data_IF_955107201970
#
_entry.id   IF_955107201970
#
_cell.length_a   1.000
_cell.length_b   1.000
_cell.length_c   1.000
_cell.angle_alpha   90.00
_cell.angle_beta   90.00
_cell.angle_gamma   90.00
#
_symmetry.space_group_name_H-M   'P 1'
#
loop_
_entity.id
_entity.type
_entity.pdbx_description
1 polymer ?
#
# COMPACT_ATOMS: atom_id res chain seq x y z
N UNK A 1 -11.83 -0.17 -20.61
CA UNK A 1 -10.46 -0.28 -19.48
C UNK A 1 -10.55 -2.10 -19.49
N UNK A 2 -8.95 -2.43 -19.11
CA UNK A 2 -8.67 -3.82 -19.10
C UNK A 2 -8.81 -4.19 -17.62
N UNK A 3 -9.30 -5.08 -17.06
CA UNK A 3 -9.50 -5.40 -15.24
C UNK A 3 -8.62 -6.47 -15.53
N UNK A 4 -7.89 -6.44 -13.62
CA UNK A 4 -6.80 -7.39 -13.65
C UNK A 4 -8.65 -8.62 -12.97
N UNK A 5 -8.02 -10.13 -13.09
CA UNK A 5 -8.43 -10.95 -12.34
C UNK A 5 -9.01 -10.71 -10.90
N UNK A 6 -8.67 -9.60 -10.16
CA UNK A 6 -8.88 -9.53 -9.11
C UNK A 6 -10.08 -7.49 -9.27
N UNK A 7 -10.82 -7.19 -10.02
CA UNK A 7 -11.44 -6.58 -10.70
C UNK A 7 -10.77 -5.45 -10.80
N UNK A 8 -9.37 -4.99 -10.43
CA UNK A 8 -8.80 -4.07 -10.54
C UNK A 8 -8.25 -3.08 -11.93
N UNK A 9 -8.25 -1.95 -11.85
CA UNK A 9 -7.45 -1.55 -13.01
C UNK A 9 -5.69 -2.05 -13.31
N UNK A 10 -6.00 -2.16 -14.90
CA UNK A 10 -4.12 -2.94 -14.67
C UNK A 10 -3.09 -2.12 -13.90
N UNK A 11 -1.91 -2.93 -13.21
CA UNK A 11 -1.00 -2.44 -12.77
C UNK A 11 0.05 -1.60 -13.66
N UNK A 12 0.58 -0.91 -12.93
CA UNK A 12 1.77 0.04 -14.02
C UNK A 12 2.83 -0.95 -13.39
N UNK A 13 4.03 -0.77 -14.48
CA UNK A 13 5.21 -1.22 -14.35
C UNK A 13 6.49 -1.44 -13.19
N UNK A 14 5.84 -0.11 -12.31
CA UNK A 14 6.61 0.06 -11.19
C UNK A 14 6.76 -0.95 -10.26
N UNK A 15 7.75 -1.27 -9.78
CA UNK A 15 7.59 -2.88 -8.56
C UNK A 15 7.26 -1.68 -7.22
N UNK A 16 7.32 -2.78 -6.27
CA UNK A 16 7.35 -2.26 -4.82
C UNK A 16 8.36 -1.40 -4.40
N UNK A 17 9.70 -1.96 -4.84
CA UNK A 17 11.06 -1.97 -4.42
C UNK A 17 11.37 -0.18 -4.98
N UNK A 18 11.20 -0.04 -6.43
CA UNK A 18 11.19 1.26 -6.89
C UNK A 18 10.43 2.04 -6.68
N UNK A 19 8.78 1.63 -6.12
CA UNK A 19 8.06 2.58 -5.52
C UNK A 19 8.69 3.05 -3.87
N UNK A 20 9.14 2.67 -3.59
CA UNK A 20 9.53 2.76 -2.26
C UNK A 20 11.19 3.44 -1.99
N UNK A 21 11.88 2.85 -3.10
CA UNK A 21 13.26 4.01 -3.34
C UNK A 21 13.24 5.25 -3.32
N UNK A 22 11.72 5.65 -4.43
CA UNK A 22 11.29 7.34 -4.15
C UNK A 22 10.58 7.98 -2.90
N UNK A 23 10.73 6.97 -2.11
CA UNK A 23 10.30 7.53 -0.44
C UNK A 23 11.67 7.32 0.66
N UNK A 24 12.54 7.10 0.13
CA UNK A 24 13.88 6.66 0.88
C UNK A 24 14.12 8.57 1.22
N UNK A 25 14.44 8.50 3.04
CA UNK A 25 14.43 10.02 3.26
C UNK A 25 13.48 10.41 4.25
N UNK A 26 12.13 9.54 3.81
CA UNK A 26 11.03 9.97 4.34
C UNK A 26 10.54 9.50 5.68
N UNK A 27 9.52 10.05 6.40
CA UNK A 27 9.31 9.39 7.35
C UNK A 27 7.71 8.15 7.57
N UNK A 28 7.76 7.28 7.31
CA UNK A 28 6.86 6.32 7.58
C UNK A 28 6.26 5.45 8.44
N UNK A 29 4.93 5.15 8.85
CA UNK A 29 4.95 4.18 9.69
C UNK A 29 4.27 2.75 9.00
N UNK A 30 4.93 1.45 9.14
CA UNK A 30 4.79 0.45 9.12
C UNK A 30 3.83 -0.37 10.01
N UNK A 31 2.68 -0.73 9.56
CA UNK A 31 1.78 -1.76 10.59
C UNK A 31 2.83 -2.91 10.02
N UNK A 32 2.68 -3.89 11.26
CA UNK A 32 3.29 -5.86 11.16
C UNK A 32 2.49 -6.22 12.05
N UNK A 33 2.25 -7.69 11.36
CA UNK A 33 1.09 -8.69 11.80
C UNK A 33 1.22 -8.33 13.49
N UNK A 34 0.12 -8.91 14.34
CA UNK A 34 0.16 -8.92 16.33
C UNK A 34 -0.05 -7.37 16.48
N UNK A 35 -0.89 -6.46 15.34
CA UNK A 35 -0.92 -5.51 16.30
C UNK A 35 0.74 -4.16 16.04
N UNK A 36 1.88 -4.61 16.12
CA UNK A 36 2.90 -4.10 16.13
C UNK A 36 3.13 -3.08 14.70
N UNK A 37 4.50 -2.50 15.25
CA UNK A 37 4.36 -1.12 14.38
C UNK A 37 5.20 -0.25 14.64
N UNK A 38 6.05 -0.13 13.51
CA UNK A 38 7.21 0.86 13.57
C UNK A 38 7.34 2.49 12.65
N UNK A 39 7.40 3.19 13.89
CA UNK A 39 7.36 4.44 12.85
C UNK A 39 9.37 4.86 12.75
N UNK A 40 9.47 5.54 11.73
CA UNK A 40 10.80 6.53 11.71
C UNK A 40 11.21 6.41 9.84
N UNK A 41 12.16 6.99 9.75
CA UNK A 41 12.82 6.95 8.39
C UNK A 41 13.42 6.13 7.76
N UNK A 42 12.43 5.76 6.42
CA UNK A 42 13.00 4.65 5.38
C UNK A 42 14.27 5.20 5.17
N UNK A 43 15.60 4.15 5.44
CA UNK A 43 16.83 4.62 5.13
C UNK A 43 17.42 3.95 3.62
N UNK A 44 17.06 2.75 3.44
CA UNK A 44 17.01 1.70 2.71
C UNK A 44 16.71 0.98 1.96
N UNK A 45 16.20 0.90 0.50
CA UNK A 45 15.64 -0.24 -0.07
C UNK A 45 16.72 -1.59 -0.76
N UNK A 46 16.00 -2.18 -0.61
CA UNK A 46 16.75 -3.50 -1.41
C UNK A 46 15.83 -4.23 -2.17
N UNK A 47 15.82 -5.37 -2.44
CA UNK A 47 15.12 -6.34 -3.68
C UNK A 47 13.66 -7.02 -2.95
N UNK A 48 14.49 -7.95 -1.85
CA UNK A 48 13.58 -8.38 -0.96
C UNK A 48 13.00 -7.96 0.33
N UNK A 49 13.83 -6.11 0.68
CA UNK A 49 13.57 -6.00 2.31
C UNK A 49 13.76 -4.43 1.93
N UNK A 50 13.16 -3.81 2.71
CA UNK A 50 13.43 -2.39 3.11
C UNK A 50 13.45 -2.03 4.60
N UNK A 51 14.10 -0.82 5.07
CA UNK A 51 14.72 -0.46 6.63
C UNK A 51 13.91 1.02 6.94
N UNK A 52 13.26 0.38 7.89
CA UNK A 52 12.85 1.60 8.54
C UNK A 52 13.02 1.61 9.75
N UNK A 53 13.27 2.60 10.72
CA UNK A 53 13.75 3.07 11.39
C UNK A 53 15.26 1.70 12.05
N UNK A 54 16.37 1.06 11.25
CA UNK A 54 17.31 0.62 11.25
C UNK A 54 16.69 -0.80 11.53
N UNK A 55 15.45 -0.97 11.81
CA UNK A 55 15.08 -2.33 11.61
C UNK A 55 14.61 -2.99 9.72
N UNK A 56 14.97 -3.98 9.56
CA UNK A 56 14.76 -5.05 8.23
C UNK A 56 12.95 -5.51 8.11
N UNK A 57 12.81 -4.99 7.36
CA UNK A 57 10.82 -5.53 6.73
C UNK A 57 11.22 -6.20 5.48
N UNK A 58 10.79 -7.44 5.32
CA UNK A 58 11.12 -8.20 4.12
C UNK A 58 9.27 -8.18 3.19
N UNK A 59 9.75 -8.42 1.72
CA UNK A 59 8.42 -8.28 0.94
C UNK A 59 7.48 -9.41 1.29
N UNK A 60 8.43 -10.38 1.59
CA UNK A 60 7.75 -11.66 1.87
C UNK A 60 7.27 -11.80 3.59
N UNK A 61 6.54 -10.82 3.83
CA UNK A 61 5.87 -10.76 5.22
C UNK A 61 4.29 -9.86 4.90
N UNK A 62 3.43 -10.41 5.41
CA UNK A 62 2.40 -9.25 5.55
C UNK A 62 2.68 -7.98 6.17
N UNK A 63 2.75 -6.53 5.85
CA UNK A 63 2.43 -5.48 6.20
C UNK A 63 1.95 -4.13 5.52
N UNK A 64 1.59 -3.45 5.95
CA UNK A 64 1.33 -2.05 4.97
C UNK A 64 1.59 -0.69 5.72
N UNK A 65 1.89 0.40 4.65
CA UNK A 65 2.74 2.01 5.02
C UNK A 65 1.42 2.61 4.96
N UNK A 66 1.45 3.82 5.92
CA UNK A 66 0.84 4.75 5.40
C UNK A 66 1.85 5.82 5.10
N UNK A 67 1.67 6.06 4.04
CA UNK A 67 2.05 7.01 2.83
C UNK A 67 1.36 8.91 3.46
N UNK A 68 2.24 9.42 3.76
CA UNK A 68 2.02 10.70 4.17
C UNK A 68 2.20 11.91 2.62
N UNK A 69 0.83 11.89 1.99
CA UNK A 69 0.43 12.39 1.13
C UNK A 69 -0.69 13.27 1.25
N UNK A 70 -0.31 14.76 0.93
CA UNK A 70 -1.44 16.00 0.84
C UNK A 70 -2.23 15.79 -0.52
N UNK A 71 -1.95 15.38 -1.23
CA UNK A 71 -3.30 15.51 -2.32
C UNK A 71 -2.94 14.37 -3.17
N UNK A 72 -3.55 13.11 -3.31
CA UNK A 72 -3.76 12.16 -3.82
C UNK A 72 -5.19 11.56 -4.99
N UNK A 73 -4.80 11.44 -6.32
CA UNK A 73 -5.85 11.25 -7.44
C UNK A 73 -6.77 9.37 -6.49
N UNK A 74 -7.88 9.49 -6.81
CA UNK A 74 -8.30 8.37 -6.54
C UNK A 74 -9.36 8.03 -7.68
N UNK A 75 -9.29 6.52 -8.04
CA UNK A 75 -10.14 6.22 -9.10
C UNK A 75 -11.35 5.70 -9.16
N UNK A 76 -12.59 5.18 -9.67
CA UNK A 76 -13.56 5.55 -9.50
C UNK A 76 -14.01 3.84 -8.74
N UNK A 77 -13.01 3.02 -7.90
CA UNK A 77 -12.96 1.58 -7.44
C UNK A 77 -12.77 1.43 -5.73
N UNK A 78 -13.72 1.08 -5.68
CA UNK A 78 -13.78 0.61 -3.89
C UNK A 78 -12.95 -0.57 -3.76
N UNK A 79 -12.03 -0.63 -3.03
CA UNK A 79 -11.13 -2.01 -2.86
C UNK A 79 -11.28 -2.15 -1.33
N UNK A 80 -11.30 -3.56 -1.34
CA UNK A 80 -11.28 -4.60 0.29
C UNK A 80 -9.55 -5.07 0.11
N UNK A 81 -9.15 -5.15 1.03
CA UNK A 81 -7.85 -5.32 0.97
C UNK A 81 -7.97 -6.27 2.33
N UNK A 82 -7.61 -7.96 2.32
CA UNK A 82 -7.44 -8.65 3.26
C UNK A 82 -5.73 -8.63 3.97
N UNK A 83 -5.30 -8.85 5.08
CA UNK A 83 -4.19 -8.77 5.43
C UNK A 83 -3.62 -9.19 6.26
N UNK A 84 -2.93 -11.00 6.02
CA UNK A 84 -3.33 -11.64 7.14
C UNK A 84 -2.66 -11.54 8.46
N UNK A 85 -3.25 -11.79 9.48
CA UNK A 85 -2.48 -11.63 10.53
C UNK A 85 -2.67 -10.23 11.42
N UNK A 86 -3.06 -9.28 10.36
CA UNK A 86 -3.45 -7.65 11.19
C UNK A 86 -5.06 -7.41 10.87
N UNK A 87 -5.49 -7.58 9.69
CA UNK A 87 -6.84 -7.48 9.33
C UNK A 87 -7.22 -6.99 7.75
N UNK A 88 -8.86 -6.54 8.08
CA UNK A 88 -9.42 -6.43 6.83
C UNK A 88 -9.32 -4.74 6.69
N UNK A 89 -8.95 -4.08 5.73
CA UNK A 89 -9.00 -2.87 5.45
C UNK A 89 -9.97 -2.35 3.78
N UNK A 90 -10.71 -1.11 3.72
CA UNK A 90 -11.57 -0.25 2.72
C UNK A 90 -11.02 0.67 2.42
N UNK A 91 -11.01 1.31 1.02
CA UNK A 91 -10.05 2.26 0.60
C UNK A 91 -10.96 2.42 -0.98
N UNK A 92 -10.39 3.78 -1.33
CA UNK A 92 -10.78 4.12 -3.04
C UNK A 92 -9.50 3.66 -3.77
N UNK A 93 -9.36 2.87 -4.68
CA UNK A 93 -8.46 2.74 -5.62
C UNK A 93 -7.16 3.67 -6.05
N UNK A 94 -6.20 3.86 -5.47
CA UNK A 94 -5.14 4.91 -6.13
C UNK A 94 -4.10 4.57 -7.54
N UNK A 95 -3.73 3.26 -6.60
CA UNK A 95 -2.62 2.84 -8.15
C UNK A 95 -2.14 1.15 -7.90
N UNK A 96 -1.73 0.70 -8.64
CA UNK A 96 -1.22 -0.68 -8.12
C UNK A 96 -0.51 -0.52 -9.26
N UNK A 97 1.12 -1.39 -9.21
CA UNK A 97 2.21 -1.69 -9.75
C UNK A 97 2.47 -3.17 -9.36
N UNK A 98 3.33 -3.67 -10.13
CA UNK A 98 3.50 -4.90 -10.36
C UNK A 98 3.20 -6.45 -9.18
N UNK A 99 3.53 -5.71 -7.91
CA UNK A 99 3.53 -6.18 -6.60
C UNK A 99 3.67 -5.81 -5.58
N UNK A 100 1.91 -4.38 -5.83
CA UNK A 100 1.84 -3.66 -4.75
C UNK A 100 0.45 -2.93 -5.54
N UNK A 101 -0.60 -2.60 -3.95
CA UNK A 101 -1.66 -1.64 -4.34
C UNK A 101 -1.60 -0.58 -3.11
N UNK A 102 -2.31 0.45 -4.02
CA UNK A 102 -2.41 1.76 -2.57
C UNK A 102 -4.06 2.05 -2.71
N UNK A 103 -4.33 1.99 -1.87
CA UNK A 103 -5.70 2.82 -1.36
C UNK A 103 -5.58 4.22 -0.96
N UNK A 104 -6.60 4.59 -0.97
CA UNK A 104 -6.70 5.83 0.38
C UNK A 104 -7.96 5.28 1.11
N UNK A 105 -7.91 5.72 2.41
CA UNK A 105 -9.05 5.59 2.87
C UNK A 105 -9.75 7.01 3.65
N UNK A 106 -10.10 8.17 3.00
CA UNK A 106 -10.46 9.07 3.29
C UNK A 106 -9.26 10.24 3.22
N UNK A 107 -9.79 11.25 3.93
CA UNK A 107 -9.07 12.26 4.52
C UNK A 107 -8.97 13.08 5.87
N UNK A 108 -8.21 12.77 6.35
CA UNK A 108 -7.75 13.26 7.84
C UNK A 108 -7.27 14.50 7.99
N UNK A 109 -7.65 15.58 8.63
CA UNK A 109 -6.96 16.83 9.05
C UNK A 109 -6.60 17.61 7.69
N UNK A 110 -7.02 17.37 6.44
CA UNK A 110 -6.92 18.07 5.14
C UNK A 110 -5.62 16.76 4.40
N UNK A 111 -5.09 15.71 5.24
CA UNK A 111 -4.15 15.04 4.17
C UNK A 111 -4.93 13.37 4.20
N UNK A 112 -4.29 13.14 2.53
CA UNK A 112 -4.90 11.89 2.05
C UNK A 112 -4.29 10.66 2.95
N UNK A 113 -5.30 9.85 3.42
CA UNK A 113 -4.58 8.79 4.43
C UNK A 113 -4.50 7.24 3.37
N UNK A 114 -3.73 7.63 2.65
CA UNK A 114 -2.66 6.61 1.89
C UNK A 114 -2.49 5.54 2.31
N UNK A 115 -2.78 4.24 1.60
CA UNK A 115 -2.04 3.33 2.32
C UNK A 115 -1.53 2.24 1.31
N UNK A 116 -0.33 1.63 1.54
CA UNK A 116 0.35 0.87 0.48
C UNK A 116 0.41 -0.53 1.08
N UNK A 117 0.19 -1.44 0.19
CA UNK A 117 0.17 -3.03 0.79
C UNK A 117 1.05 -3.71 -0.57
N UNK A 118 2.27 -4.94 -0.15
CA UNK A 118 2.37 -5.69 -1.01
C UNK A 118 1.49 -6.52 -1.36
N UNK A 119 1.41 -7.10 -2.94
CA UNK A 119 0.76 -7.68 -2.76
C UNK A 119 1.49 -9.21 -3.31
N UNK A 120 1.63 -10.14 -1.93
CA UNK A 120 1.95 -11.29 -1.82
C UNK A 120 1.44 -12.35 -1.42
N UNK A 121 1.76 -13.72 -0.52
CA UNK A 121 1.10 -14.89 -0.57
C UNK A 121 0.13 -14.09 0.83
N UNK A 122 0.20 -13.21 1.66
CA UNK A 122 -0.17 -12.75 2.66
C UNK A 122 -1.25 -11.73 2.50
N UNK A 123 -1.55 -11.42 1.62
CA UNK A 123 -2.45 -10.24 1.06
C UNK A 123 -3.67 -10.49 0.40
N UNK A 124 -4.36 -10.61 0.32
CA UNK A 124 -5.75 -10.58 -0.88
C UNK A 124 -6.39 -8.99 -1.01
N UNK A 125 -6.51 -9.29 -2.31
CA UNK A 125 -7.56 -7.70 -2.35
C UNK A 125 -8.41 -7.56 -3.56
N UNK A 126 -9.47 -7.14 -3.63
CA UNK A 126 -10.61 -7.03 -4.37
C UNK A 126 -11.50 -5.76 -4.91
N UNK A 127 -11.40 -5.28 -6.06
CA UNK A 127 -11.83 -4.03 -6.28
C UNK A 127 -13.12 -4.39 -7.29
N UNK A 128 -14.52 -3.37 -6.33
CA UNK A 128 -15.39 -2.60 -7.32
C UNK A 128 -15.70 -1.85 -7.60
N UNK A 129 -16.30 -1.44 -9.03
CA UNK A 129 -16.92 -0.20 -9.44
C UNK A 129 -17.54 0.36 -8.39
N UNK A 130 -16.89 2.27 -7.69
CA UNK A 130 -17.68 2.47 -6.46
C UNK A 130 -19.14 3.14 -7.31
N UNK A 131 -20.05 2.74 -6.71
CA UNK A 131 -21.41 3.26 -6.93
C UNK A 131 -22.09 4.98 -6.82
N UNK A 132 -20.90 5.80 -7.14
CA UNK A 132 -21.47 7.03 -7.63
C UNK A 132 -20.17 7.47 -8.43
N UNK A 133 -20.24 6.76 -9.66
CA UNK A 133 -19.57 7.19 -10.67
C UNK A 133 -20.70 7.86 -11.91
#
# INVERSE_FOLDING_TARGET
>A
MTLTKHGCPLPEKTTLAQRLQSLIGGIFRVELPGGDAVTGFMTEVHHDHFVVQGMKIYYATSFYIYLNQKDVETKPYDVSIDVEAIGSLQGQYVRSGKNFIEINQGILEGTARVLLFPINQFVDYHCTPSRNS
#
